data_IF_037740272593
#
_entry.id   IF_037740272593
#
_cell.length_a   1.000
_cell.length_b   1.000
_cell.length_c   1.000
_cell.angle_alpha   90.00
_cell.angle_beta   90.00
_cell.angle_gamma   90.00
#
_symmetry.space_group_name_H-M   'P 1'
#
loop_
_entity.id
_entity.type
_entity.pdbx_description
1 polymer ?
#
# COMPACT_ATOMS: atom_id res chain seq x y z
N UNK A 1 1.61 18.54 -13.55
CA UNK A 1 1.13 17.53 -13.83
C UNK A 1 0.87 16.99 -11.97
N UNK A 2 -0.04 16.63 -11.93
CA UNK A 2 -0.67 16.00 -10.33
C UNK A 2 0.15 14.30 -10.20
N UNK A 3 0.79 14.15 -9.37
CA UNK A 3 1.19 12.80 -9.03
C UNK A 3 0.39 12.60 -7.89
N UNK A 4 0.11 11.10 -7.93
CA UNK A 4 -0.16 10.33 -6.70
C UNK A 4 0.78 9.72 -5.85
N UNK A 5 0.63 9.73 -4.66
CA UNK A 5 1.40 8.87 -4.06
C UNK A 5 0.51 8.51 -3.06
N UNK A 6 0.74 6.49 -3.36
CA UNK A 6 0.08 5.09 -2.65
C UNK A 6 1.27 4.66 -1.70
N UNK A 7 1.17 4.69 -0.69
CA UNK A 7 1.68 4.70 0.70
C UNK A 7 1.30 3.43 1.51
N UNK A 8 1.85 2.57 1.26
CA UNK A 8 2.00 1.27 2.37
C UNK A 8 3.21 1.06 3.63
N UNK A 9 2.92 0.58 4.26
CA UNK A 9 3.55 0.80 5.68
C UNK A 9 5.09 -0.51 5.37
N UNK A 10 4.99 -1.67 5.32
CA UNK A 10 5.67 -2.98 5.49
C UNK A 10 7.01 -2.81 4.75
N UNK A 11 6.66 -2.29 3.51
CA UNK A 11 8.10 -2.05 2.93
C UNK A 11 8.78 -0.52 3.10
N UNK A 12 8.86 0.31 3.78
CA UNK A 12 9.58 1.15 4.94
C UNK A 12 10.52 0.92 5.24
N UNK A 13 11.54 1.93 5.06
CA UNK A 13 12.76 2.10 6.04
C UNK A 13 12.63 2.36 7.20
N UNK A 14 13.37 1.55 8.13
CA UNK A 14 13.17 1.60 8.88
C UNK A 14 12.19 0.62 9.69
N UNK A 15 11.18 0.00 8.91
CA UNK A 15 10.73 -1.39 9.62
C UNK A 15 11.04 -2.26 9.15
N UNK A 16 11.25 -3.78 10.52
CA UNK A 16 11.38 -4.77 10.49
C UNK A 16 10.65 -5.79 11.57
N UNK A 17 9.88 -5.47 11.91
CA UNK A 17 9.19 -6.05 12.53
C UNK A 17 7.41 -6.35 12.35
N UNK A 18 6.38 -7.04 12.40
CA UNK A 18 5.41 -6.83 11.72
C UNK A 18 4.35 -5.85 12.81
N UNK A 19 4.70 -6.17 13.69
CA UNK A 19 4.26 -4.99 14.75
C UNK A 19 4.13 -3.54 14.87
N UNK A 20 5.66 -2.95 14.53
CA UNK A 20 5.34 -1.66 13.61
C UNK A 20 4.34 -1.20 12.38
N UNK A 21 3.82 -2.61 12.00
CA UNK A 21 2.70 -2.34 10.80
C UNK A 21 1.57 -2.14 11.06
N UNK A 22 1.16 -2.65 12.43
CA UNK A 22 -0.18 -3.17 12.95
C UNK A 22 -0.36 -2.21 13.90
N UNK A 23 -1.71 -1.52 13.20
CA UNK A 23 -2.44 -0.48 14.16
C UNK A 23 -3.33 -0.66 15.44
N UNK A 24 -2.42 0.35 16.29
CA UNK A 24 -2.56 0.27 17.59
C UNK A 24 -1.89 -0.49 18.71
N UNK A 25 -0.67 -0.91 18.08
CA UNK A 25 0.46 -1.64 18.79
C UNK A 25 1.38 -0.54 19.35
N UNK A 26 2.27 -0.68 20.67
CA UNK A 26 3.36 0.33 20.41
C UNK A 26 3.62 0.88 19.54
N UNK A 27 4.53 -0.37 19.30
CA UNK A 27 5.80 -0.09 18.02
C UNK A 27 4.90 0.77 16.59
N UNK A 28 3.86 0.64 16.51
CA UNK A 28 2.97 1.33 15.04
C UNK A 28 2.97 2.81 15.30
N UNK A 29 4.00 3.52 16.43
CA UNK A 29 3.52 5.02 15.72
C UNK A 29 5.40 4.75 15.72
N UNK A 30 5.85 3.91 16.19
CA UNK A 30 7.74 4.04 15.49
C UNK A 30 7.05 4.12 13.65
N UNK A 31 6.71 2.69 13.34
CA UNK A 31 6.44 2.42 11.90
C UNK A 31 5.51 3.69 11.32
N UNK A 32 5.19 4.44 11.33
CA UNK A 32 4.30 5.68 11.23
C UNK A 32 5.36 6.51 10.69
N UNK A 33 5.95 7.34 11.73
CA UNK A 33 7.55 8.20 11.57
C UNK A 33 8.43 7.50 10.60
N UNK A 34 8.54 6.04 10.28
CA UNK A 34 8.98 5.88 9.62
C UNK A 34 8.56 6.22 7.89
N UNK A 35 7.05 5.50 7.49
CA UNK A 35 6.27 5.55 6.61
C UNK A 35 5.96 7.05 6.13
N UNK A 36 6.13 8.17 7.18
CA UNK A 36 6.25 9.36 6.98
C UNK A 36 7.31 10.11 6.22
N UNK A 37 8.22 9.61 6.95
CA UNK A 37 9.36 10.31 6.66
C UNK A 37 9.73 9.82 5.09
N UNK A 38 9.43 8.29 4.39
CA UNK A 38 9.66 7.91 3.42
C UNK A 38 9.00 8.71 2.04
N UNK A 39 7.46 8.98 2.58
CA UNK A 39 6.73 9.78 2.02
C UNK A 39 7.06 11.30 1.54
N UNK A 40 7.39 11.42 2.47
CA UNK A 40 8.20 12.94 2.57
C UNK A 40 9.45 13.03 1.45
N UNK A 41 10.23 12.07 1.58
CA UNK A 41 11.60 12.55 0.43
C UNK A 41 10.68 12.01 -0.78
N UNK A 42 10.17 11.30 -0.94
CA UNK A 42 8.94 11.17 -2.67
C UNK A 42 8.27 12.43 -2.88
N UNK A 43 7.65 12.71 -1.82
CA UNK A 43 6.74 13.93 -2.16
C UNK A 43 8.13 15.18 -2.45
N UNK A 44 8.77 15.21 -1.90
CA UNK A 44 10.50 16.25 -2.23
C UNK A 44 10.63 16.17 -3.84
N UNK A 45 11.05 14.78 -3.84
CA UNK A 45 11.65 14.09 -5.45
C UNK A 45 10.40 14.53 -6.60
N UNK A 46 9.08 14.46 -6.28
CA UNK A 46 8.24 14.76 -7.13
C UNK A 46 8.09 16.35 -7.52
N UNK A 47 8.11 17.11 -5.89
CA UNK A 47 8.35 18.62 -6.44
C UNK A 47 9.67 19.00 -7.25
N UNK A 48 10.89 18.22 -7.08
CA UNK A 48 12.07 18.61 -7.88
C UNK A 48 12.32 18.34 -9.16
N UNK A 49 11.27 17.84 -8.99
CA UNK A 49 10.87 17.50 -10.84
C UNK A 49 9.72 17.75 -11.49
N UNK A 50 9.36 19.15 -10.50
CA UNK A 50 7.96 20.19 -11.22
C UNK A 50 6.78 20.06 -11.30
N UNK A 51 6.73 18.51 -10.71
CA UNK A 51 5.29 18.36 -10.23
C UNK A 51 4.35 19.76 -9.39
N UNK A 52 2.91 19.72 -10.22
CA UNK A 52 2.12 20.84 -10.05
C UNK A 52 1.81 20.52 -8.70
N UNK A 53 1.20 19.42 -8.93
CA UNK A 53 0.37 19.14 -7.54
C UNK A 53 1.14 17.86 -6.69
N UNK A 54 0.92 17.45 -5.66
CA UNK A 54 1.28 16.12 -5.17
C UNK A 54 -0.12 15.30 -4.22
N UNK A 55 -0.26 14.34 -4.13
CA UNK A 55 -1.13 13.79 -3.53
C UNK A 55 -0.94 12.60 -3.08
N UNK A 56 -1.00 12.19 -1.78
CA UNK A 56 -0.97 10.94 -0.95
C UNK A 56 -1.97 10.31 -0.27
N UNK A 57 -2.03 9.07 -1.07
CA UNK A 57 -3.27 7.99 -0.60
C UNK A 57 -2.43 7.21 0.35
N UNK A 58 -3.39 6.87 1.64
CA UNK A 58 -2.64 6.07 2.58
C UNK A 58 -3.73 4.87 2.31
N UNK A 59 -2.65 3.74 1.86
CA UNK A 59 -3.05 2.68 1.09
C UNK A 59 -3.36 1.56 2.46
N UNK A 60 -2.52 1.42 3.76
CA UNK A 60 -2.34 0.66 4.79
C UNK A 60 -3.56 0.15 5.61
N UNK A 61 -3.94 -0.87 5.47
CA UNK A 61 -5.25 -1.06 6.74
C UNK A 61 -6.27 -0.32 6.52
N UNK A 62 -6.30 0.67 7.40
CA UNK A 62 -7.47 1.90 7.34
C UNK A 62 -7.51 2.97 6.74
N UNK A 63 -5.68 2.88 6.24
CA UNK A 63 -5.79 4.00 5.60
C UNK A 63 -5.61 5.87 6.30
N UNK A 64 -4.76 5.39 7.84
CA UNK A 64 -4.49 6.59 8.77
C UNK A 64 -3.30 6.55 9.22
N UNK A 65 -2.22 5.61 8.60
CA UNK A 65 -0.90 5.39 9.14
C UNK A 65 0.47 6.57 8.58
N UNK A 66 0.35 7.83 7.79
CA UNK A 66 0.76 8.72 7.72
C UNK A 66 0.79 9.65 9.13
N UNK A 67 1.65 10.52 9.05
CA UNK A 67 1.07 11.74 10.21
C UNK A 67 1.32 12.72 9.57
N UNK A 68 -0.28 13.12 9.56
CA UNK A 68 -0.36 14.31 8.87
C UNK A 68 -0.01 15.40 9.06
N UNK A 69 0.46 15.76 10.28
CA UNK A 69 1.55 16.97 11.22
C UNK A 69 2.71 17.34 10.57
N UNK A 70 3.45 16.08 10.49
CA UNK A 70 4.65 16.02 10.09
C UNK A 70 4.68 15.54 8.45
N UNK A 71 3.55 15.40 7.16
CA UNK A 71 3.64 15.31 5.94
C UNK A 71 4.21 16.87 5.69
N UNK A 72 5.04 16.76 4.68
CA UNK A 72 5.28 18.10 4.00
C UNK A 72 3.82 18.92 3.33
N UNK A 73 3.77 20.57 3.49
CA UNK A 73 2.62 20.90 3.79
C UNK A 73 2.25 21.01 2.31
N UNK A 74 2.79 21.28 1.59
CA UNK A 74 2.17 21.01 0.14
C UNK A 74 1.72 19.69 -0.82
N UNK A 75 1.75 18.63 0.29
CA UNK A 75 1.05 18.08 -0.54
C UNK A 75 -0.43 17.13 0.14
N UNK A 76 -1.41 16.84 -0.44
CA UNK A 76 -2.89 17.16 -0.46
C UNK A 76 -2.72 15.44 0.57
N UNK A 77 -3.33 15.31 1.25
CA UNK A 77 -3.79 13.66 1.73
C UNK A 77 -5.06 13.11 2.09
N UNK A 78 -5.15 11.91 1.62
CA UNK A 78 -6.89 11.32 1.35
C UNK A 78 -6.39 10.17 2.17
N UNK A 79 -6.85 9.99 3.67
CA UNK A 79 -6.76 9.04 4.34
C UNK A 79 -8.09 8.31 4.33
N UNK A 80 -8.52 6.93 4.57
CA UNK A 80 -9.23 6.17 4.69
C UNK A 80 -9.50 5.68 3.61
N UNK A 81 -10.50 4.72 3.45
CA UNK A 81 -10.93 3.50 2.32
C UNK A 81 -12.07 3.49 2.57
N UNK A 82 -13.32 4.10 1.23
CA UNK A 82 -14.32 3.49 0.64
C UNK A 82 -15.25 4.88 1.25
N UNK A 83 -14.60 6.40 1.87
CA UNK A 83 -15.23 7.30 2.04
C UNK A 83 -15.15 8.50 0.43
N UNK A 84 -14.37 8.27 0.05
CA UNK A 84 -13.84 8.20 -1.51
C UNK A 84 -14.82 7.78 -2.82
N UNK A 85 -14.90 8.53 -3.77
CA UNK A 85 -15.42 7.64 -5.14
C UNK A 85 -14.66 6.63 -5.18
N UNK A 86 -13.74 6.65 -5.26
CA UNK A 86 -12.87 5.12 -5.22
C UNK A 86 -11.96 5.15 -4.38
N UNK A 87 -11.67 3.32 -4.04
CA UNK A 87 -10.89 2.98 -3.19
C UNK A 87 -9.61 4.09 -3.00
N UNK A 88 -9.01 3.83 -4.20
CA UNK A 88 -8.01 4.93 -4.54
C UNK A 88 -8.31 6.60 -4.09
N UNK A 89 -9.43 7.05 -3.81
CA UNK A 89 -9.43 8.70 -4.17
C UNK A 89 -9.83 8.63 -5.65
N UNK A 90 -9.77 10.07 -5.64
CA UNK A 90 -10.30 10.79 -7.33
C UNK A 90 -8.92 10.43 -8.17
N UNK A 91 -9.01 9.07 -8.96
CA UNK A 91 -8.20 8.81 -9.76
C UNK A 91 -7.59 9.21 -10.72
N UNK A 92 -9.16 9.73 -11.54
CA UNK A 92 -9.10 10.58 -12.71
C UNK A 92 -8.21 12.16 -12.68
N UNK A 93 -7.99 12.11 -11.51
CA UNK A 93 -7.19 13.25 -11.32
C UNK A 93 -5.90 13.63 -11.63
N UNK A 94 -5.18 11.68 -11.30
CA UNK A 94 -3.48 11.70 -11.18
C UNK A 94 -2.69 11.42 -12.51
N UNK A 95 -2.03 12.07 -12.73
CA UNK A 95 -1.07 11.91 -14.17
C UNK A 95 0.10 10.45 -14.28
N UNK A 96 0.41 10.65 -13.03
CA UNK A 96 1.34 9.44 -12.55
C UNK A 96 1.22 9.10 -11.18
N UNK A 97 1.32 7.80 -10.62
CA UNK A 97 1.10 7.42 -9.54
C UNK A 97 2.24 6.87 -9.01
N UNK A 98 3.14 7.15 -7.94
CA UNK A 98 4.40 6.49 -6.99
C UNK A 98 3.87 5.59 -6.17
N UNK A 99 4.22 4.19 -5.77
CA UNK A 99 3.47 3.48 -5.27
C UNK A 99 5.03 3.29 -4.00
N UNK A 100 4.64 3.59 -2.74
CA UNK A 100 5.61 3.70 -2.03
C UNK A 100 5.52 2.15 -0.76
N UNK A 101 6.81 1.47 -0.30
CA UNK A 101 6.97 0.66 0.68
C UNK A 101 5.97 -0.60 0.38
N UNK A 102 5.90 -0.94 -0.44
CA UNK A 102 5.13 -2.12 -1.04
C UNK A 102 6.00 -3.85 -0.36
N UNK A 103 4.91 -4.60 -0.62
CA UNK A 103 5.17 -5.90 0.13
C UNK A 103 4.60 -6.83 -0.70
N UNK A 104 5.41 -7.95 -0.52
CA UNK A 104 5.03 -9.09 -1.30
C UNK A 104 3.82 -10.06 -1.11
N UNK A 105 3.46 -10.85 -2.60
CA UNK A 105 2.80 -11.57 -2.68
C UNK A 105 2.14 -12.71 -1.51
N UNK A 106 0.43 -12.45 -1.44
CA UNK A 106 0.40 -13.85 -0.19
C UNK A 106 1.46 -15.25 -0.62
N UNK A 107 1.74 -15.47 0.46
CA UNK A 107 2.57 -17.29 0.22
C UNK A 107 4.05 -17.22 -0.11
N UNK A 108 4.23 -15.82 -0.52
CA UNK A 108 5.81 -15.45 -1.21
C UNK A 108 6.96 -16.02 -0.02
N UNK A 109 7.71 -17.19 -0.20
CA UNK A 109 8.56 -17.48 0.57
C UNK A 109 9.64 -16.75 0.71
N UNK A 110 10.18 -16.58 1.97
CA UNK A 110 11.52 -15.73 2.36
C UNK A 110 11.23 -14.30 2.38
N UNK A 111 9.99 -13.52 1.69
CA UNK A 111 9.68 -12.24 1.50
C UNK A 111 8.99 -11.87 3.32
N UNK A 112 9.40 -10.78 3.80
CA UNK A 112 8.89 -9.91 4.99
C UNK A 112 7.12 -9.44 4.71
N UNK A 113 6.83 -9.99 5.55
CA UNK A 113 5.23 -9.92 6.04
C UNK A 113 4.45 -10.38 4.48
N UNK A 114 4.49 -10.94 3.87
CA UNK A 114 3.63 -11.35 2.79
C UNK A 114 2.73 -11.71 2.93
N UNK A 115 1.67 -10.73 2.19
CA UNK A 115 0.43 -10.95 2.10
C UNK A 115 -0.28 -10.36 0.73
N UNK A 116 -1.74 -10.47 0.44
CA UNK A 116 -2.05 -9.25 -0.90
C UNK A 116 -3.71 -9.27 0.10
N UNK A 117 -3.80 -8.27 0.09
CA UNK A 117 -5.09 -7.11 0.77
C UNK A 117 -5.74 -7.67 2.02
N UNK A 118 -5.58 -8.89 2.50
CA UNK A 118 -5.35 -8.72 3.89
C UNK A 118 -5.37 -10.51 4.62
N UNK A 119 -4.43 -10.82 5.39
CA UNK A 119 -3.89 -11.96 6.10
C UNK A 119 -4.30 -12.98 6.05
N UNK A 120 -5.62 -13.09 5.47
CA UNK A 120 -6.53 -14.40 5.82
C UNK A 120 -6.38 -14.98 4.34
N UNK A 121 -5.58 -14.78 3.26
CA UNK A 121 -5.11 -15.56 2.38
C UNK A 121 -3.82 -16.32 2.00
N UNK A 122 -3.78 -17.04 1.77
CA UNK A 122 -2.53 -18.27 1.61
C UNK A 122 -1.91 -17.82 0.27
N UNK A 123 -2.97 -17.37 -1.02
CA UNK A 123 -2.45 -17.07 -2.23
C UNK A 123 -3.88 -16.49 -2.87
N UNK A 124 -3.22 -15.12 -3.86
CA UNK A 124 -4.45 -14.20 -4.69
C UNK A 124 -3.95 -14.79 -6.02
N UNK A 125 -4.97 -15.31 -6.99
CA UNK A 125 -4.43 -15.05 -8.62
C UNK A 125 -5.69 -14.23 -9.25
N UNK A 126 -4.89 -13.94 -10.20
CA UNK A 126 -5.64 -13.25 -11.50
C UNK A 126 -5.09 -13.81 -12.45
N UNK A 127 -6.30 -14.19 -13.58
CA UNK A 127 -6.00 -15.08 -14.50
C UNK A 127 -5.10 -16.32 -14.91
N UNK A 128 -4.92 -16.91 -12.91
CA UNK A 128 -4.52 -18.33 -12.78
C UNK A 128 -3.13 -18.03 -12.31
N UNK A 129 -2.53 -16.56 -12.74
CA UNK A 129 -0.93 -16.02 -11.94
C UNK A 129 -1.48 -15.28 -10.62
N UNK A 130 -0.54 -15.93 -9.88
CA UNK A 130 -0.65 -15.19 -8.64
C UNK A 130 -0.26 -13.73 -8.13
N UNK A 131 -0.66 -12.81 -7.60
CA UNK A 131 -1.00 -11.63 -7.66
C UNK A 131 -0.32 -10.97 -6.63
N UNK A 132 0.51 -9.77 -6.55
CA UNK A 132 0.43 -8.65 -5.10
C UNK A 132 -0.21 -7.59 -5.34
N UNK A 133 -0.35 -6.93 -4.64
CA UNK A 133 -1.50 -5.57 -4.55
C UNK A 133 -0.51 -4.46 -5.24
N UNK A 134 0.70 -4.82 -5.62
CA UNK A 134 0.57 -3.40 -6.44
C UNK A 134 0.38 -4.12 -8.14
N UNK A 135 0.48 -5.61 -8.35
CA UNK A 135 0.05 -5.91 -9.62
C UNK A 135 -1.82 -5.71 -9.49
N UNK A 136 -2.21 -6.13 -9.06
CA UNK A 136 -3.72 -5.09 -8.41
C UNK A 136 -3.96 -3.96 -8.51
N UNK A 137 -3.22 -3.30 -8.01
CA UNK A 137 -3.37 -1.43 -8.06
C UNK A 137 -2.70 -0.87 -9.19
N UNK A 138 -1.87 -1.35 -9.84
CA UNK A 138 -1.72 -0.84 -10.86
C UNK A 138 -2.64 -0.89 -12.10
N UNK A 139 -2.78 -2.19 -12.21
CA UNK A 139 -3.95 -2.49 -13.36
C UNK A 139 -5.36 -2.00 -12.73
N UNK A 140 -5.88 -1.75 -11.74
CA UNK A 140 -6.85 -1.04 -11.05
C UNK A 140 -6.65 0.53 -12.09
N UNK A 141 -5.43 0.86 -11.77
CA UNK A 141 -5.36 2.55 -12.42
C UNK A 141 -4.68 2.62 -14.02
N UNK A 142 -4.44 1.70 -14.46
CA UNK A 142 -4.52 1.37 -15.87
C UNK A 142 -5.80 0.89 -16.59
N UNK A 143 -6.61 0.96 -15.64
CA UNK A 143 -8.27 1.09 -16.47
C UNK A 143 -8.87 2.79 -16.52
N UNK A 144 -7.81 3.82 -16.12
CA UNK A 144 -8.46 4.85 -16.12
C UNK A 144 -6.97 5.86 -16.59
N UNK A 145 -6.49 4.78 -17.26
CA UNK A 145 -5.34 5.52 -18.23
C UNK A 145 -4.02 6.06 -17.56
N UNK A 146 -3.74 5.71 -16.07
CA UNK A 146 -2.97 6.07 -14.89
C UNK A 146 -2.17 5.22 -14.73
N UNK A 147 -0.50 5.54 -15.26
CA UNK A 147 0.97 4.75 -15.13
C UNK A 147 1.01 5.08 -13.47
N UNK A 148 1.63 4.02 -13.01
CA UNK A 148 2.34 3.34 -11.87
C UNK A 148 4.50 3.76 -12.35
N UNK A 149 4.70 4.90 -12.00
CA UNK A 149 6.43 5.13 -12.46
C UNK A 149 7.18 4.88 -11.54
N UNK A 150 6.69 4.54 -10.33
CA UNK A 150 8.18 4.03 -9.42
C UNK A 150 7.20 3.20 -8.21
N UNK A 151 8.03 2.43 -7.87
CA UNK A 151 8.22 1.48 -6.64
C UNK A 151 8.78 1.55 -5.84
N UNK A 152 8.72 1.15 -4.22
CA UNK A 152 9.76 1.16 -3.55
C UNK A 152 9.07 0.03 -2.13
N UNK A 153 9.92 -0.81 -1.32
CA UNK A 153 9.51 -1.65 -0.94
C UNK A 153 10.57 -2.88 -0.39
N UNK A 154 10.13 -3.75 -0.27
CA UNK A 154 11.04 -5.30 -0.13
C UNK A 154 11.26 -5.51 -1.16
N UNK A 155 12.57 -6.18 -1.42
CA UNK A 155 13.19 -6.62 -2.59
C UNK A 155 12.65 -7.51 -3.44
N UNK A 156 11.77 -8.52 -2.69
CA UNK A 156 11.06 -9.46 -3.55
C UNK A 156 9.71 -9.06 -3.66
N UNK A 157 8.98 -7.71 -3.24
CA UNK A 157 7.80 -7.09 -3.62
C UNK A 157 8.22 -6.39 -5.06
N UNK A 158 9.45 -5.91 -5.18
CA UNK A 158 10.07 -4.66 -5.97
C UNK A 158 10.14 -5.58 -6.94
N UNK A 159 10.65 -6.81 -6.85
CA UNK A 159 10.90 -7.53 -8.31
C UNK A 159 9.45 -8.17 -8.93
N UNK A 160 8.61 -8.83 -7.78
CA UNK A 160 6.83 -9.31 -8.48
C UNK A 160 6.99 -7.54 -8.94
N UNK A 161 6.70 -6.50 -8.40
CA UNK A 161 6.16 -5.26 -9.16
C UNK A 161 6.69 -4.94 -10.50
N UNK A 162 8.07 -5.26 -10.62
CA UNK A 162 8.82 -4.87 -11.77
C UNK A 162 8.48 -5.84 -12.79
N UNK A 163 8.21 -7.02 -12.47
CA UNK A 163 7.26 -8.13 -13.57
C UNK A 163 6.35 -7.37 -14.33
N UNK A 164 5.70 -6.44 -13.56
CA UNK A 164 4.46 -6.41 -14.37
C UNK A 164 4.27 -4.87 -15.15
N UNK A 165 5.47 -3.62 -14.27
CA UNK A 165 5.39 -2.74 -14.81
C UNK A 165 7.15 -2.25 -15.11
N UNK A 166 7.71 -2.85 -16.01
CA UNK A 166 9.33 -2.89 -16.31
C UNK A 166 9.75 -1.73 -16.31
N UNK A 167 8.83 -0.87 -16.86
CA UNK A 167 9.28 0.62 -17.15
C UNK A 167 9.63 1.78 -15.91
N UNK A 168 8.80 1.00 -14.64
CA UNK A 168 8.72 1.87 -13.40
C UNK A 168 10.14 1.92 -12.86
N UNK A 169 10.67 2.77 -12.22
CA UNK A 169 11.92 2.96 -11.05
C UNK A 169 11.69 2.41 -10.37
N UNK A 170 12.73 2.13 -9.47
CA UNK A 170 12.50 1.19 -8.38
C UNK A 170 13.77 1.66 -7.37
N UNK A 171 13.26 1.44 -5.91
CA UNK A 171 14.31 1.72 -5.08
C UNK A 171 13.51 0.35 -3.58
N UNK A 172 14.75 -0.51 -3.78
CA UNK A 172 14.73 -1.84 -2.68
C UNK A 172 15.15 -1.38 -1.37
N UNK A 173 14.09 -1.48 -0.54
CA UNK A 173 14.40 -1.68 1.16
C UNK A 173 14.51 -2.72 0.97
N UNK A 174 15.89 -2.96 1.62
CA UNK A 174 16.75 -4.79 2.06
C UNK A 174 16.12 -4.94 3.28
N UNK A 175 15.02 -5.87 3.74
CA UNK A 175 14.94 -6.34 5.03
C UNK A 175 15.38 -7.38 5.03
N UNK A 176 16.15 -7.98 4.35
CA UNK A 176 17.61 -9.11 5.24
C UNK A 176 18.26 -8.69 5.79
N UNK A 177 18.76 -7.82 6.08
CA UNK A 177 19.79 -6.71 6.74
C UNK A 177 19.69 -6.39 7.95
N UNK A 178 20.39 -7.09 8.62
CA UNK A 178 20.60 -6.84 10.01
C UNK A 178 20.22 -5.47 10.38
N UNK A 179 20.99 -4.70 9.65
CA UNK A 179 21.38 -2.92 9.71
C UNK A 179 19.89 -2.12 10.67
N UNK A 180 19.26 -2.69 10.79
CA UNK A 180 18.15 -2.17 11.72
C UNK A 180 18.47 -2.29 12.99
N UNK A 181 19.10 -3.03 13.63
CA UNK A 181 19.17 -3.31 14.89
C UNK A 181 20.02 -2.68 16.06
N UNK A 182 21.25 -1.92 15.35
CA UNK A 182 22.25 -0.58 16.24
C UNK A 182 22.94 0.40 15.67
N UNK A 183 23.06 1.31 16.17
CA UNK A 183 24.70 2.17 15.64
C UNK A 183 24.43 3.36 14.35
N UNK A 184 25.55 3.66 14.16
CA UNK A 184 25.42 4.84 13.35
C UNK A 184 25.38 3.90 12.07
N UNK A 185 25.68 2.66 11.77
CA UNK A 185 25.25 1.91 10.65
C UNK A 185 23.92 1.97 9.85
N UNK A 186 22.88 1.61 10.76
CA UNK A 186 21.52 1.71 10.53
C UNK A 186 21.11 3.34 9.90
N UNK A 187 21.75 4.30 10.37
CA UNK A 187 21.20 5.51 11.07
C UNK A 187 21.59 5.88 9.17
N UNK A 188 23.18 5.56 8.71
CA UNK A 188 23.58 5.97 7.59
C UNK A 188 22.77 5.38 6.27
N UNK A 189 22.45 3.83 6.65
CA UNK A 189 21.09 3.73 5.85
C UNK A 189 20.16 3.75 5.72
N UNK A 190 19.45 4.37 6.65
CA UNK A 190 18.20 4.96 6.24
C UNK A 190 17.95 6.49 6.06
N UNK A 191 19.33 7.45 6.25
CA UNK A 191 19.55 8.30 5.18
C UNK A 191 19.80 8.09 3.76
N UNK A 192 20.60 7.76 3.42
CA UNK A 192 21.18 7.10 2.16
C UNK A 192 19.33 6.53 1.23
N UNK A 193 19.64 5.64 2.15
CA UNK A 193 17.96 5.21 1.66
C UNK A 193 17.00 6.09 0.90
N UNK A 194 16.58 6.92 2.29
CA UNK A 194 15.77 7.91 1.85
C UNK A 194 15.48 9.33 0.83
N UNK A 195 17.03 9.52 0.85
CA UNK A 195 17.98 10.63 -0.17
C UNK A 195 17.41 9.67 -1.43
N UNK A 196 17.88 8.00 -1.83
CA UNK A 196 17.65 7.62 -2.77
C UNK A 196 15.91 7.63 -3.45
N UNK A 197 14.95 7.56 -2.27
CA UNK A 197 13.58 7.93 -2.49
C UNK A 197 13.44 8.80 -3.53
N UNK A 198 13.99 9.81 -2.95
CA UNK A 198 13.60 11.62 -4.03
C UNK A 198 14.30 11.37 -5.18
N UNK A 199 15.92 10.97 -4.99
CA UNK A 199 16.07 11.12 -6.31
C UNK A 199 15.72 10.02 -7.35
N UNK A 200 15.19 9.29 -6.79
CA UNK A 200 14.74 7.78 -8.31
C UNK A 200 12.98 8.39 -8.39
N UNK A 201 11.94 8.79 -7.31
CA UNK A 201 11.10 9.45 -7.36
C UNK A 201 11.01 10.50 -8.39
N UNK A 202 11.94 11.65 -8.47
CA UNK A 202 12.18 12.77 -9.26
C UNK A 202 12.45 11.98 -10.59
N UNK A 203 13.67 11.08 -10.76
CA UNK A 203 13.26 10.50 -12.30
C UNK A 203 12.28 9.77 -12.37
N UNK A 204 11.20 9.53 -12.28
CA UNK A 204 9.92 8.72 -11.98
C UNK A 204 9.35 9.97 -13.05
N UNK A 205 9.05 11.17 -12.67
CA UNK A 205 8.26 12.08 -12.66
C UNK A 205 8.75 12.80 -13.87
N UNK A 206 10.02 12.95 -13.92
CA UNK A 206 10.76 13.34 -15.49
C UNK A 206 10.70 12.69 -16.57
N UNK A 207 10.55 11.30 -15.88
CA UNK A 207 10.65 10.42 -16.75
C UNK A 207 9.15 9.95 -17.62
N UNK A 208 8.23 10.35 -17.09
CA UNK A 208 6.38 9.89 -16.82
C UNK A 208 5.80 9.60 -18.15
N UNK A 209 5.94 10.59 -19.09
CA UNK A 209 6.10 10.98 -20.74
C UNK A 209 6.16 9.22 -21.14
N UNK A 210 7.03 8.48 -20.59
CA UNK A 210 7.70 6.98 -21.07
C UNK A 210 6.86 6.08 -20.48
N UNK A 211 6.37 6.34 -19.45
CA UNK A 211 5.25 5.45 -18.43
C UNK A 211 4.14 4.86 -19.34
N UNK A 212 3.31 3.72 -19.06
CA UNK A 212 2.67 2.93 -19.43
C UNK A 212 1.07 2.13 -18.50
N UNK A 213 0.53 2.85 -18.75
CA UNK A 213 -0.78 2.33 -17.77
C UNK A 213 -0.77 0.53 -17.88
N UNK A 214 -0.95 0.02 -16.77
CA UNK A 214 -0.70 -1.35 -16.95
C UNK A 214 -2.33 -2.13 -17.29
N UNK A 215 -2.65 -2.23 -18.37
CA UNK A 215 -3.69 -2.73 -18.88
C UNK A 215 -3.89 -4.58 -18.84
N UNK A 216 -4.73 -4.75 -18.45
CA UNK A 216 -4.88 -6.36 -18.09
C UNK A 216 -6.46 -6.71 -19.07
N UNK A 217 -6.49 -7.36 -20.03
CA UNK A 217 -7.54 -7.35 -20.96
C UNK A 217 -8.30 -8.40 -20.18
N UNK A 218 -9.84 -8.11 -20.14
CA UNK A 218 -10.64 -8.89 -20.39
C UNK A 218 -11.32 -9.80 -21.01
N UNK A 219 -11.89 -11.10 -20.48
CA UNK A 219 -12.94 -11.03 -19.34
C UNK A 219 -11.60 -11.37 -18.10
N UNK A 220 -11.87 -11.14 -17.04
CA UNK A 220 -10.67 -11.57 -15.76
C UNK A 220 -11.60 -12.75 -14.88
N UNK A 221 -10.44 -13.41 -14.55
CA UNK A 221 -10.81 -14.13 -13.70
C UNK A 221 -10.14 -14.41 -12.20
N UNK A 222 -10.55 -14.09 -10.72
CA UNK A 222 -9.72 -13.87 -10.10
C UNK A 222 -10.26 -15.13 -8.75
N UNK A 223 -9.19 -15.44 -8.33
CA UNK A 223 -8.94 -16.81 -6.94
C UNK A 223 -8.21 -16.10 -5.90
N UNK A 224 -9.10 -16.02 -4.95
CA UNK A 224 -8.68 -15.68 -3.39
C UNK A 224 -8.73 -17.05 -2.58
N UNK A 225 -7.73 -17.61 -2.26
CA UNK A 225 -7.36 -19.05 -1.66
C UNK A 225 -7.16 -18.58 -0.23
N UNK A 226 -8.14 -19.01 0.62
CA UNK A 226 -8.01 -18.37 2.48
C UNK A 226 -7.22 -19.79 2.69
N UNK A 227 -6.36 -19.28 4.13
CA UNK A 227 -6.04 -20.15 4.99
C UNK A 227 -6.46 -20.96 5.32
N UNK A 228 -8.03 -21.45 5.46
CA UNK A 228 -8.79 -22.67 5.77
C UNK A 228 -10.22 -22.17 4.96
N UNK A 229 -11.05 -23.69 4.06
CA UNK A 229 -12.20 -23.59 4.65
C UNK A 229 -13.14 -23.32 5.34
N UNK A 230 -12.56 -22.77 6.50
CA UNK A 230 -13.18 -22.23 7.71
C UNK A 230 -13.90 -20.69 7.33
N UNK A 231 -12.47 -19.38 6.55
CA UNK A 231 -12.24 -18.29 6.98
C UNK A 231 -12.95 -18.33 5.69
N UNK A 232 -13.49 -19.15 4.69
CA UNK A 232 -13.49 -19.14 3.12
C UNK A 232 -15.22 -18.80 3.04
N UNK A 233 -15.86 -19.88 4.03
CA UNK A 233 -16.99 -19.72 4.37
C UNK A 233 -17.69 -18.62 5.15
N UNK A 234 -17.08 -18.21 6.14
CA UNK A 234 -16.98 -16.96 6.91
C UNK A 234 -17.55 -15.40 6.36
N UNK A 235 -16.06 -15.38 5.10
CA UNK A 235 -15.85 -14.68 4.29
C UNK A 235 -16.58 -14.06 3.20
N UNK A 236 -17.38 -15.34 2.69
CA UNK A 236 -18.21 -15.65 0.70
C UNK A 236 -19.43 -15.27 1.41
N UNK A 237 -20.01 -14.07 2.19
CA UNK A 237 -21.21 -13.87 2.72
C UNK A 237 -22.48 -13.44 1.31
N UNK A 238 -21.17 -13.11 0.13
CA UNK A 238 -21.83 -12.78 -0.89
C UNK A 238 -22.68 -14.24 -2.34
N UNK A 239 -22.07 -15.46 -1.71
CA UNK A 239 -22.17 -16.48 -2.64
C UNK A 239 -20.98 -16.42 -3.90
N UNK A 240 -19.98 -16.35 -3.93
CA UNK A 240 -19.16 -16.58 -4.87
C UNK A 240 -19.08 -17.62 -4.91
N UNK A 241 -18.45 -18.25 -6.27
CA UNK A 241 -18.43 -20.05 -6.45
C UNK A 241 -17.16 -20.19 -5.30
N UNK A 242 -17.14 -21.09 -4.84
CA UNK A 242 -16.71 -21.98 -3.67
C UNK A 242 -15.88 -23.15 -3.88
N UNK A 243 -14.73 -23.41 -3.62
CA UNK A 243 -14.30 -25.04 -3.65
C UNK A 243 -13.24 -25.30 -2.29
N UNK A 244 -13.93 -25.86 -1.60
CA UNK A 244 -13.03 -25.79 -0.17
C UNK A 244 -12.44 -24.25 0.48
N UNK A 245 -11.45 -23.86 0.28
CA UNK A 245 -10.92 -23.28 0.98
C UNK A 245 -10.74 -21.54 -0.31
N UNK A 246 -11.03 -22.33 -1.44
CA UNK A 246 -10.92 -21.41 -2.42
C UNK A 246 -12.10 -20.60 -2.85
N UNK A 247 -12.10 -19.38 -3.04
CA UNK A 247 -13.03 -18.49 -3.86
C UNK A 247 -12.85 -17.74 -4.98
N UNK A 248 -13.56 -18.04 -6.22
CA UNK A 248 -13.54 -17.32 -7.37
C UNK A 248 -14.68 -16.55 -7.58
N UNK A 249 -14.56 -15.47 -8.82
CA UNK A 249 -15.24 -14.76 -9.36
C UNK A 249 -14.73 -14.18 -10.56
N UNK A 250 -15.73 -13.92 -11.84
CA UNK A 250 -15.31 -13.33 -12.97
C UNK A 250 -15.50 -11.89 -13.15
N UNK A 251 -15.08 -11.28 -13.73
CA UNK A 251 -15.05 -9.50 -14.03
C UNK A 251 -14.91 -9.38 -15.75
N UNK A 252 -15.75 -8.04 -15.99
CA UNK A 252 -15.17 -7.65 -17.34
C UNK A 252 -13.70 -6.75 -16.93
N UNK A 253 -13.43 -6.30 -16.11
CA UNK A 253 -12.45 -5.46 -15.98
C UNK A 253 -12.38 -5.49 -14.62
N UNK A 254 -10.81 -4.42 -14.42
CA UNK A 254 -10.25 -4.54 -13.21
C UNK A 254 -11.22 -3.90 -11.86
N UNK A 255 -12.04 -2.80 -12.52
CA UNK A 255 -12.80 -2.15 -11.13
C UNK A 255 -13.80 -3.04 -10.47
N UNK A 256 -14.23 -3.88 -11.67
CA UNK A 256 -15.18 -4.72 -11.33
C UNK A 256 -14.92 -6.30 -9.83
N UNK A 257 -13.93 -6.46 -10.69
CA UNK A 257 -13.02 -7.35 -10.14
C UNK A 257 -12.68 -7.11 -8.92
N UNK A 258 -11.70 -5.40 -8.57
CA UNK A 258 -11.30 -5.26 -7.45
C UNK A 258 -12.74 -4.94 -6.68
N UNK A 259 -13.82 -4.66 -7.07
CA UNK A 259 -15.01 -4.19 -5.98
C UNK A 259 -15.33 -5.74 -5.50
N UNK A 260 -15.31 -6.75 -6.48
CA UNK A 260 -16.01 -7.82 -5.80
C UNK A 260 -15.04 -8.65 -4.75
N UNK A 261 -13.46 -8.27 -4.60
CA UNK A 261 -12.73 -8.46 -3.92
C UNK A 261 -12.87 -7.68 -2.98
N UNK A 262 -13.11 -6.61 -2.71
CA UNK A 262 -13.75 -5.66 -1.38
C UNK A 262 -14.54 -6.19 -0.60
N UNK A 263 -15.54 -6.49 -1.37
CA UNK A 263 -16.63 -6.96 -0.96
C UNK A 263 -16.79 -8.46 -0.05
N UNK A 264 -15.78 -9.63 -1.23
CA UNK A 264 -15.51 -10.44 -0.24
C UNK A 264 -14.58 -10.44 1.49
N UNK A 265 -13.43 -9.36 0.84
CA UNK A 265 -12.93 -8.96 2.50
C UNK A 265 -13.19 -8.56 3.59
N UNK A 266 -13.48 -7.29 3.53
CA UNK A 266 -14.37 -6.10 3.65
C UNK A 266 -15.68 -5.90 4.70
N UNK A 267 -16.80 -6.34 3.14
CA UNK A 267 -17.95 -6.43 3.35
C UNK A 267 -18.84 -7.10 3.56
N UNK A 268 -18.92 -7.66 4.43
CA UNK A 268 -20.14 -8.43 4.63
C UNK A 268 -21.45 -8.02 3.84
N UNK A 269 -22.16 -8.95 3.06
CA UNK A 269 -23.30 -8.56 2.84
C UNK A 269 -24.47 -7.84 3.63
N UNK A 270 -24.96 -7.90 4.64
CA UNK A 270 -25.73 -7.76 4.97
C UNK A 270 -25.15 -5.98 5.92
N UNK A 271 -23.31 -5.97 5.48
CA UNK A 271 -23.21 -4.59 5.93
C UNK A 271 -22.87 -3.53 4.97
N UNK A 272 -22.87 -4.28 3.43
CA UNK A 272 -22.42 -3.18 2.83
C UNK A 272 -23.20 -2.07 2.33
N UNK A 273 -24.72 -1.54 2.43
CA UNK A 273 -25.67 -0.61 2.37
C UNK A 273 -24.52 0.31 3.19
N UNK A 274 -24.16 -0.10 4.60
CA UNK A 274 -24.21 0.48 5.63
C UNK A 274 -22.20 1.58 5.16
N UNK A 275 -21.79 0.76 4.17
CA UNK A 275 -20.22 1.10 4.27
C UNK A 275 -19.55 2.38 4.29
N UNK A 276 -20.25 2.97 3.32
CA UNK A 276 -19.93 5.30 3.13
C UNK A 276 -20.22 5.68 4.95
N UNK A 277 -21.21 5.48 5.49
CA UNK A 277 -21.33 5.83 7.24
C UNK A 277 -20.38 5.35 8.20
N UNK A 278 -20.30 4.09 8.24
CA UNK A 278 -18.97 3.21 8.92
C UNK A 278 -18.16 3.87 8.38
N UNK A 279 -17.70 3.91 7.38
CA UNK A 279 -16.29 4.46 7.14
C UNK A 279 -16.00 5.93 7.68
N UNK A 280 -16.86 6.62 7.16
CA UNK A 280 -17.15 7.87 8.00
C UNK A 280 -16.75 7.67 9.34
N UNK A 281 -17.70 7.38 10.22
CA UNK A 281 -17.36 7.30 11.60
C UNK A 281 -16.01 6.84 11.76
N UNK A 282 -15.52 5.82 11.51
CA UNK A 282 -14.20 5.16 11.46
C UNK A 282 -13.10 6.21 11.33
N UNK A 283 -13.21 7.30 9.94
CA UNK A 283 -12.35 8.10 9.64
C UNK A 283 -12.53 9.37 10.78
N UNK A 284 -13.92 9.33 11.77
CA UNK A 284 -13.69 10.48 12.43
C UNK A 284 -13.39 9.90 14.05
N UNK A 285 -13.21 9.08 14.56
CA UNK A 285 -12.76 8.04 15.43
C UNK A 285 -10.90 8.16 15.16
N UNK A 286 -10.52 7.45 14.40
CA UNK A 286 -9.42 7.43 13.87
C UNK A 286 -8.89 8.99 13.78
N UNK A 287 -9.34 9.94 13.19
CA UNK A 287 -8.70 11.39 13.41
C UNK A 287 -8.49 11.65 14.85
N UNK A 288 -9.52 11.42 15.73
CA UNK A 288 -9.40 11.67 17.39
C UNK A 288 -8.34 11.11 18.10
N UNK A 289 -8.71 9.57 17.17
CA UNK A 289 -7.61 9.01 18.09
C UNK A 289 -5.84 9.55 18.06
N UNK A 290 -5.69 9.68 16.62
CA UNK A 290 -4.54 9.79 15.84
C UNK A 290 -3.65 11.32 16.61
N UNK A 291 -5.13 12.32 16.66
CA UNK A 291 -5.13 13.54 17.45
C UNK A 291 -4.55 13.96 18.71
N UNK A 292 -5.05 12.91 19.39
CA UNK A 292 -4.92 13.28 21.08
C UNK A 292 -4.57 11.88 21.88
N UNK A 293 -4.55 10.80 21.43
CA UNK A 293 -4.31 9.69 22.33
C UNK A 293 -2.88 8.84 21.64
N UNK A 294 -2.26 9.61 20.89
CA UNK A 294 -1.07 9.15 20.01
C UNK A 294 -0.14 9.05 21.39
N UNK A 295 -0.11 8.23 21.97
CA UNK A 295 1.48 7.84 23.17
C UNK A 295 2.28 9.25 22.73
N UNK A 296 3.00 9.75 23.43
CA UNK A 296 4.03 10.85 23.39
C UNK A 296 5.08 9.89 23.13
N UNK A 297 6.05 9.92 22.26
CA UNK A 297 7.10 8.77 22.33
C UNK A 297 7.96 9.15 23.43
N UNK A 298 8.10 8.27 24.00
CA UNK A 298 9.30 7.73 25.24
C UNK A 298 10.57 8.10 24.49
N UNK A 299 11.63 9.17 24.49
CA UNK A 299 12.38 9.43 24.02
C UNK A 299 13.71 8.59 24.80
N UNK A 300 13.31 8.07 26.40
CA UNK A 300 14.41 7.24 26.40
C UNK A 300 13.83 5.72 26.11
N UNK A 301 13.02 5.07 25.47
CA UNK A 301 12.87 3.97 25.31
C UNK A 301 13.27 3.56 23.56
N UNK A 302 14.38 4.13 23.33
CA UNK A 302 15.00 4.02 22.19
C UNK A 302 16.79 3.56 22.63
N UNK A 303 16.99 3.89 23.86
CA UNK A 303 18.29 3.47 23.82
C UNK A 303 18.55 2.33 24.89
N UNK A 304 17.50 2.36 25.36
CA UNK A 304 17.41 0.57 26.80
C UNK A 304 16.68 -0.70 26.33
N UNK A 305 17.16 -1.22 25.62
CA UNK A 305 17.10 -2.62 25.59
C UNK A 305 18.00 -3.14 24.18
N UNK A 306 19.18 -3.33 24.49
CA UNK A 306 20.48 -4.15 23.44
C UNK A 306 19.69 -5.52 24.33
#
# INVERSE_FOLDING_TARGET
MHVGIFADIEGSFGIWRMRQCRMGTPEWQYGRECLTEDVNHVIKGAFDACADRVTVKDTHEVGFNCIIKKLDPRANYVGGHFIQPTFFGNVLNYDLVLYVAIHAASGTKGAFFPHTHYGIFSEVRLNGRPVCEADIYCAYLGEFGVPVGFVSGEDIAVEQAIKAIPWAKSVVVDKRKETYTSGEKSIKYLIEGRERLREVAAMAVREAASMKPLVVPGPLHFEAVFRTEELANKFNTWGFDQTGAMVCWNADNMIEGFEKFNKLTFFPKNIYPFRRPLAFLMRGFYRIKNTYFAPRPNPEGAASKA
#
